data_IF_903814011177
#
_entry.id   IF_903814011177
#
_cell.length_a   1.000
_cell.length_b   1.000
_cell.length_c   1.000
_cell.angle_alpha   90.00
_cell.angle_beta   90.00
_cell.angle_gamma   90.00
#
_symmetry.space_group_name_H-M   'P 1'
#
loop_
_entity.id
_entity.type
_entity.pdbx_description
1 polymer ?
#
# COMPACT_ATOMS: atom_id res chain seq x y z
N UNK A 1 -9.14 20.31 -22.47
CA UNK A 1 -7.73 19.94 -21.23
C UNK A 1 -8.49 19.23 -20.52
N UNK A 2 -7.69 18.75 -20.01
CA UNK A 2 -7.67 16.90 -19.50
C UNK A 2 -8.52 18.04 -17.53
N UNK A 3 -9.49 16.47 -17.30
CA UNK A 3 -9.87 17.57 -15.46
C UNK A 3 -8.63 17.08 -15.11
N UNK A 4 -8.35 17.87 -13.53
CA UNK A 4 -7.91 18.02 -12.78
C UNK A 4 -7.42 16.84 -12.02
N UNK A 5 -6.34 15.61 -11.94
CA UNK A 5 -6.26 14.57 -11.31
C UNK A 5 -6.32 15.09 -9.51
N UNK A 6 -5.71 15.94 -9.23
CA UNK A 6 -5.58 16.74 -7.78
C UNK A 6 -6.75 16.68 -6.98
N UNK A 7 -7.93 16.75 -7.58
CA UNK A 7 -9.73 17.23 -7.75
C UNK A 7 -10.08 16.40 -7.76
N UNK A 8 -9.56 14.68 -7.95
CA UNK A 8 -10.89 14.07 -8.13
C UNK A 8 -9.92 13.04 -6.96
N UNK A 9 -11.43 12.82 -5.93
CA UNK A 9 -11.32 12.10 -4.85
C UNK A 9 -10.44 10.49 -4.62
N UNK A 10 -9.87 10.22 -4.42
CA UNK A 10 -9.28 8.79 -4.36
C UNK A 10 -9.15 8.08 -2.96
N UNK A 11 -8.84 6.98 -2.68
CA UNK A 11 -9.06 6.15 -1.58
C UNK A 11 -6.98 5.59 -2.08
N UNK A 12 -5.97 5.64 -0.98
CA UNK A 12 -4.53 5.22 -1.23
C UNK A 12 -4.42 3.77 -0.16
N UNK A 13 -4.54 2.74 -0.59
CA UNK A 13 -4.76 1.61 -0.12
C UNK A 13 -3.23 0.56 -0.21
N UNK A 14 -2.21 1.39 -0.74
CA UNK A 14 -1.01 0.02 -0.20
C UNK A 14 -0.13 1.41 -0.36
N UNK A 15 0.11 1.76 0.66
CA UNK A 15 1.38 2.46 1.36
C UNK A 15 1.91 2.04 2.36
N UNK A 16 3.02 1.58 2.21
CA UNK A 16 4.35 1.20 3.59
C UNK A 16 4.61 3.06 4.25
N UNK A 17 4.19 2.38 5.35
CA UNK A 17 4.95 3.73 6.04
C UNK A 17 5.91 3.96 6.07
N UNK A 18 7.53 3.40 6.07
CA UNK A 18 8.65 3.45 5.99
C UNK A 18 8.59 4.27 4.97
N UNK A 19 8.03 3.25 3.73
CA UNK A 19 8.27 4.18 2.09
C UNK A 19 7.26 5.38 1.87
N UNK A 20 6.48 5.85 2.56
CA UNK A 20 5.91 6.99 2.44
C UNK A 20 6.67 7.92 3.02
N UNK A 21 7.54 8.03 3.72
CA UNK A 21 8.58 9.35 4.00
C UNK A 21 9.29 10.03 2.79
N UNK A 22 9.15 11.16 2.87
CA UNK A 22 9.73 12.24 2.18
C UNK A 22 11.23 12.16 2.55
N UNK A 23 11.79 11.86 1.03
CA UNK A 23 13.24 12.02 1.36
C UNK A 23 13.82 13.33 1.39
N UNK A 24 13.29 14.31 1.50
CA UNK A 24 14.07 15.56 2.74
C UNK A 24 14.35 15.15 4.35
N UNK A 25 13.15 14.19 4.36
CA UNK A 25 12.84 14.10 5.72
C UNK A 25 13.88 13.07 6.14
N UNK A 26 13.78 12.27 5.16
CA UNK A 26 14.75 10.83 5.31
C UNK A 26 16.50 11.68 5.64
N UNK A 27 16.90 12.58 4.82
CA UNK A 27 18.21 13.27 4.73
C UNK A 27 18.20 13.81 6.12
N UNK A 28 17.18 14.73 6.54
CA UNK A 28 17.40 15.56 7.64
C UNK A 28 16.92 14.84 9.37
N UNK A 29 16.46 13.70 9.17
CA UNK A 29 16.83 12.89 10.22
C UNK A 29 17.71 11.68 10.00
N UNK A 30 18.67 11.75 9.51
CA UNK A 30 20.02 10.95 9.37
C UNK A 30 21.04 11.62 9.68
N UNK A 31 20.89 13.01 9.47
CA UNK A 31 21.98 13.96 9.82
C UNK A 31 21.80 13.91 11.12
N UNK A 32 20.23 14.20 11.89
CA UNK A 32 20.10 14.80 12.82
C UNK A 32 20.41 13.19 13.84
N UNK A 33 20.08 12.03 13.71
CA UNK A 33 20.67 10.71 14.22
C UNK A 33 21.89 10.12 13.91
N UNK A 34 22.78 10.85 13.86
CA UNK A 34 24.09 10.55 12.86
C UNK A 34 24.01 9.27 11.97
N UNK A 35 22.87 9.02 11.62
CA UNK A 35 22.62 7.49 10.60
C UNK A 35 23.31 8.17 9.41
N UNK A 36 24.24 7.07 9.17
CA UNK A 36 24.99 6.84 7.26
C UNK A 36 24.03 7.04 6.68
N UNK A 37 23.98 7.31 5.33
CA UNK A 37 23.14 6.85 4.19
C UNK A 37 23.77 6.16 2.99
N UNK A 38 23.78 5.35 2.60
CA UNK A 38 24.36 5.37 1.27
C UNK A 38 23.96 5.90 0.23
N UNK A 39 24.91 6.16 -0.80
CA UNK A 39 24.55 6.97 -1.81
C UNK A 39 23.24 7.15 -2.63
N UNK A 40 22.88 5.77 -2.89
CA UNK A 40 21.79 5.74 -3.18
C UNK A 40 20.18 5.87 -2.64
N UNK A 41 20.52 6.74 -1.64
CA UNK A 41 19.23 7.48 -1.08
C UNK A 41 19.52 8.83 -0.48
N UNK A 42 20.47 8.84 -0.87
CA UNK A 42 21.12 10.37 -0.68
C UNK A 42 21.80 11.10 -1.65
N UNK A 43 22.49 10.68 -2.68
CA UNK A 43 23.07 11.50 -3.83
C UNK A 43 22.19 10.92 -5.08
N UNK A 44 21.63 9.60 -5.34
CA UNK A 44 21.30 9.01 -6.64
C UNK A 44 19.63 8.79 -6.18
N UNK A 45 19.27 9.82 -5.85
CA UNK A 45 17.62 9.45 -5.34
C UNK A 45 16.55 10.12 -7.14
N UNK A 46 16.07 9.17 -7.19
CA UNK A 46 15.79 7.22 -6.61
C UNK A 46 16.17 6.27 -6.75
N UNK A 47 16.10 5.70 -6.00
CA UNK A 47 17.38 4.05 -6.34
C UNK A 47 17.19 3.60 -7.23
N UNK A 48 17.81 2.88 -8.24
CA UNK A 48 18.06 1.94 -9.51
C UNK A 48 17.29 0.59 -8.84
N UNK A 49 16.89 0.21 -8.99
CA UNK A 49 16.51 -1.22 -8.11
C UNK A 49 16.17 -2.20 -9.58
N UNK A 50 16.14 -3.09 -9.11
CA UNK A 50 15.55 -4.56 -9.91
C UNK A 50 15.81 -5.58 -8.35
N UNK A 51 14.75 -6.52 -8.17
CA UNK A 51 14.50 -7.05 -7.26
C UNK A 51 13.71 -8.42 -6.93
N UNK A 52 13.77 -8.41 -8.53
CA UNK A 52 13.40 -9.97 -9.16
C UNK A 52 13.96 -11.22 -8.82
N UNK A 53 15.52 -11.18 -8.29
CA UNK A 53 16.11 -12.36 -8.04
C UNK A 53 16.36 -11.43 -6.86
N UNK A 54 17.22 -13.20 -6.28
CA UNK A 54 17.49 -12.72 -4.29
C UNK A 54 18.34 -11.72 -4.09
N UNK A 55 19.78 -11.38 -4.49
CA UNK A 55 20.68 -10.15 -4.88
C UNK A 55 19.51 -8.88 -4.79
N UNK A 56 18.99 -8.67 -5.38
CA UNK A 56 17.91 -7.70 -5.72
C UNK A 56 16.92 -7.09 -4.73
N UNK A 57 16.64 -8.32 -4.32
CA UNK A 57 15.77 -8.44 -3.31
C UNK A 57 16.66 -7.96 -1.43
N UNK A 58 17.50 -8.49 -2.08
CA UNK A 58 18.47 -8.00 -0.26
C UNK A 58 18.96 -6.37 -0.45
N UNK A 59 19.39 -6.04 -1.99
CA UNK A 59 19.73 -4.28 -1.97
C UNK A 59 17.89 -3.65 -1.51
N UNK A 60 16.93 -4.09 -2.21
CA UNK A 60 16.25 -3.26 -2.24
C UNK A 60 15.58 -3.34 -0.16
N UNK A 61 15.62 -4.24 -0.13
CA UNK A 61 15.48 -4.59 1.93
C UNK A 61 16.55 -4.27 2.83
N UNK A 62 17.69 -4.06 2.17
CA UNK A 62 18.93 -3.09 3.33
C UNK A 62 18.36 -1.78 2.68
N UNK A 63 17.34 -1.36 1.84
CA UNK A 63 17.95 0.62 1.41
C UNK A 63 16.34 0.63 2.55
N UNK A 64 15.42 -0.12 2.60
CA UNK A 64 14.68 -0.32 3.09
C UNK A 64 14.60 -0.18 4.84
N UNK A 65 15.37 -0.71 5.28
CA UNK A 65 15.88 -1.57 6.60
C UNK A 65 16.86 -0.04 7.25
N UNK A 66 17.82 0.67 6.05
CA UNK A 66 18.63 1.99 6.38
C UNK A 66 17.52 3.06 6.76
N UNK A 67 16.68 2.79 5.86
CA UNK A 67 15.41 4.66 5.66
C UNK A 67 14.20 4.10 7.25
N UNK A 68 13.88 3.23 7.51
CA UNK A 68 13.59 2.67 8.88
C UNK A 68 14.25 3.44 9.99
N UNK A 69 15.91 3.15 10.28
CA UNK A 69 16.67 3.04 11.11
C UNK A 69 17.02 4.97 11.32
N UNK A 70 16.82 5.62 10.46
CA UNK A 70 16.33 7.21 10.61
C UNK A 70 15.29 7.88 12.01
N UNK A 71 14.33 6.80 11.79
CA UNK A 71 13.38 6.58 12.87
C UNK A 71 13.41 6.38 14.18
N UNK A 72 13.96 7.15 15.28
CA UNK A 72 14.48 6.97 16.42
C UNK A 72 13.23 7.32 17.60
N UNK A 73 12.36 8.34 17.15
CA UNK A 73 11.75 8.75 18.24
C UNK A 73 10.35 8.58 18.26
N UNK A 74 9.13 8.71 19.24
CA UNK A 74 7.65 9.08 18.99
C UNK A 74 7.56 10.19 17.75
N UNK A 75 8.21 11.48 18.13
CA UNK A 75 7.83 12.22 17.17
C UNK A 75 8.55 12.41 15.60
N UNK A 76 9.21 11.66 15.53
CA UNK A 76 9.80 11.29 13.88
C UNK A 76 8.29 10.05 13.14
N UNK A 77 7.58 9.32 13.98
CA UNK A 77 7.11 8.73 13.91
C UNK A 77 5.50 9.64 13.36
N UNK A 78 5.24 10.33 14.10
CA UNK A 78 4.36 11.50 13.96
C UNK A 78 4.48 12.17 12.90
N UNK A 79 6.15 12.91 12.74
CA UNK A 79 6.28 13.72 11.71
C UNK A 79 5.98 12.82 10.03
N UNK A 80 6.35 11.68 9.93
CA UNK A 80 6.23 11.17 8.75
C UNK A 80 4.65 10.69 8.40
N UNK A 81 3.95 10.65 9.34
CA UNK A 81 2.58 10.65 9.24
C UNK A 81 1.75 11.28 8.70
N UNK A 82 2.04 12.58 9.49
CA UNK A 82 1.69 13.70 8.81
C UNK A 82 2.37 15.06 7.76
N UNK A 83 3.86 14.30 7.57
CA UNK A 83 3.94 14.45 5.90
C UNK A 83 3.25 13.65 4.94
N UNK A 84 3.22 12.56 5.49
CA UNK A 84 2.41 11.68 4.24
C UNK A 84 1.18 12.27 4.62
N UNK A 85 0.33 12.46 5.20
CA UNK A 85 -1.08 13.19 4.81
C UNK A 85 -1.03 14.55 4.04
N UNK A 86 -0.45 15.40 4.79
CA UNK A 86 -0.22 16.44 3.80
C UNK A 86 0.25 16.33 2.25
N UNK A 87 0.38 14.96 1.76
CA UNK A 87 1.25 14.35 0.42
C UNK A 87 0.03 13.79 -0.05
N UNK A 88 -0.65 13.36 0.44
CA UNK A 88 -1.86 12.66 0.58
C UNK A 88 -3.09 13.69 0.29
N UNK A 89 -2.88 14.42 0.73
CA UNK A 89 -4.03 15.39 0.67
C UNK A 89 -3.97 16.21 -1.07
N UNK A 90 -2.63 16.51 -0.89
CA UNK A 90 -2.29 17.51 -2.11
C UNK A 90 -2.75 16.74 -3.00
N UNK A 91 -2.28 15.35 -3.41
CA UNK A 91 -3.03 14.32 -4.49
C UNK A 91 -4.23 14.01 -4.76
N UNK A 92 -5.21 14.41 -3.84
CA UNK A 92 -6.90 14.31 -4.00
C UNK A 92 -7.18 13.08 -3.37
N UNK A 93 -6.23 12.56 -2.55
CA UNK A 93 -6.42 11.02 -1.31
C UNK A 93 -7.45 11.72 -0.25
N UNK A 94 -8.66 10.88 -0.37
CA UNK A 94 -9.41 11.47 0.78
C UNK A 94 -9.22 10.44 1.48
N UNK A 95 -8.57 9.54 1.83
CA UNK A 95 -8.88 7.83 2.82
C UNK A 95 -7.13 7.37 2.06
N UNK A 96 -6.90 6.95 3.54
CA UNK A 96 -5.38 6.56 3.69
C UNK A 96 -5.51 4.93 4.16
N UNK A 97 -5.24 3.71 3.98
CA UNK A 97 -4.63 2.83 4.50
C UNK A 97 -3.28 2.64 5.04
N UNK A 98 -2.59 2.91 5.67
CA UNK A 98 -1.01 2.93 5.99
C UNK A 98 -1.18 1.53 6.11
N UNK A 99 0.06 0.79 5.79
CA UNK A 99 0.79 -0.57 5.76
C UNK A 99 1.84 -0.38 7.28
N UNK A 100 1.86 -0.97 8.24
CA UNK A 100 2.70 -1.14 9.17
C UNK A 100 3.18 -2.58 9.81
N UNK A 101 4.65 -2.59 9.85
CA UNK A 101 5.04 -3.75 10.70
C UNK A 101 5.68 -3.56 12.00
N UNK A 102 5.22 -3.34 13.00
CA UNK A 102 5.00 -3.45 14.20
C UNK A 102 6.71 -3.70 14.63
N UNK A 103 6.67 -5.23 14.09
CA UNK A 103 7.99 -5.79 14.74
C UNK A 103 8.83 -5.30 13.65
N UNK A 104 9.07 -4.72 13.28
CA UNK A 104 10.38 -3.90 12.45
C UNK A 104 11.00 -2.57 13.27
N UNK A 105 10.25 -1.72 14.15
CA UNK A 105 10.38 -0.81 15.30
C UNK A 105 10.12 -1.36 16.62
N UNK A 106 9.84 -2.81 17.27
CA UNK A 106 9.27 -3.47 18.58
C UNK A 106 10.41 -2.90 19.44
N UNK A 107 11.84 -2.85 18.61
CA UNK A 107 12.88 -3.43 19.74
C UNK A 107 13.52 -1.62 19.97
N UNK A 108 12.67 -0.54 18.99
CA UNK A 108 12.79 0.49 19.54
C UNK A 108 11.76 0.93 20.70
N UNK A 109 10.70 1.24 20.32
CA UNK A 109 9.42 1.32 21.11
C UNK A 109 9.06 0.57 21.67
N UNK A 110 9.90 -0.24 22.75
CA UNK A 110 9.16 -0.92 23.80
C UNK A 110 8.52 -1.84 23.63
N UNK A 111 8.43 -2.65 22.56
CA UNK A 111 7.83 -3.87 22.27
C UNK A 111 6.91 -3.67 21.08
N UNK A 112 6.10 -4.46 21.12
CA UNK A 112 4.72 -5.19 19.95
C UNK A 112 3.86 -4.10 20.05
N UNK A 113 3.21 -3.85 21.51
CA UNK A 113 2.18 -3.13 21.53
C UNK A 113 2.42 -1.67 21.55
N UNK A 114 3.23 -1.45 22.59
CA UNK A 114 3.23 0.09 22.18
C UNK A 114 3.82 0.49 21.04
N UNK A 115 4.63 -0.07 19.98
CA UNK A 115 4.98 0.52 18.69
C UNK A 115 3.55 0.58 18.24
N UNK A 116 2.66 -0.38 17.89
CA UNK A 116 1.36 -0.28 17.54
C UNK A 116 0.59 0.84 18.00
N UNK A 117 0.24 1.31 19.45
CA UNK A 117 -0.21 2.28 20.30
C UNK A 117 0.56 3.50 19.39
N UNK A 118 2.00 3.57 19.32
CA UNK A 118 2.52 5.13 18.61
C UNK A 118 1.72 5.10 17.12
N UNK A 119 1.77 3.99 16.49
CA UNK A 119 1.60 4.25 15.15
C UNK A 119 -0.17 4.80 14.81
N UNK A 120 -0.85 4.19 15.87
CA UNK A 120 -2.02 4.71 16.10
C UNK A 120 -2.61 6.31 16.49
N UNK A 121 -1.42 6.39 17.30
CA UNK A 121 -1.75 7.34 18.13
C UNK A 121 -1.07 8.69 17.00
N UNK A 122 0.14 8.61 16.44
CA UNK A 122 0.45 9.44 15.07
C UNK A 122 -0.12 9.00 14.30
N UNK A 123 -1.38 8.12 13.41
CA UNK A 123 -2.66 8.38 12.85
C UNK A 123 -3.62 9.07 13.03
N UNK A 124 -3.88 8.92 14.50
CA UNK A 124 -5.01 9.68 14.49
C UNK A 124 -4.46 11.77 14.69
N UNK A 125 -3.49 11.79 15.29
CA UNK A 125 -3.11 12.91 15.02
C UNK A 125 -3.19 13.56 14.02
N UNK A 126 -2.10 12.82 12.90
CA UNK A 126 -2.21 13.42 11.26
C UNK A 126 -3.84 13.35 10.69
N UNK A 127 -4.87 12.70 11.20
CA UNK A 127 -5.82 12.75 10.06
C UNK A 127 -6.55 13.58 11.05
N UNK A 128 -6.46 14.17 12.25
CA UNK A 128 -6.69 14.86 13.25
C UNK A 128 -6.61 16.92 12.60
N UNK A 129 -5.11 16.60 11.88
CA UNK A 129 -4.55 18.07 11.22
C UNK A 129 -4.74 17.85 9.93
N UNK A 130 -5.62 17.24 9.16
CA UNK A 130 -6.10 16.82 7.85
C UNK A 130 -7.34 16.67 7.53
N UNK A 131 -7.46 16.99 6.10
CA UNK A 131 -8.98 16.36 5.51
C UNK A 131 -9.04 15.13 5.24
N UNK A 132 -8.23 14.15 5.94
CA UNK A 132 -7.69 12.36 5.14
C UNK A 132 -8.19 12.01 6.22
N UNK A 133 -9.09 10.56 5.65
CA UNK A 133 -9.35 9.59 6.63
C UNK A 133 -7.76 9.11 6.78
N UNK A 134 -7.29 8.50 8.03
CA UNK A 134 -5.97 7.30 7.90
C UNK A 134 -6.55 6.26 8.62
N UNK A 135 -6.28 5.04 8.61
CA UNK A 135 -6.27 3.71 9.10
C UNK A 135 -5.42 3.17 8.86
N UNK A 136 -5.04 1.98 9.63
CA UNK A 136 -3.94 1.45 10.12
C UNK A 136 -3.94 -0.16 9.31
N UNK A 137 -3.35 -0.73 8.52
CA UNK A 137 -3.19 -2.22 8.21
C UNK A 137 -1.73 -2.90 8.44
N UNK A 138 -2.02 -3.63 9.81
CA UNK A 138 -0.72 -4.31 10.45
C UNK A 138 -0.20 -5.58 9.48
N UNK A 139 0.88 -5.30 8.82
CA UNK A 139 1.43 -6.54 7.97
C UNK A 139 2.35 -7.21 8.72
N UNK A 140 2.41 -8.69 8.35
CA UNK A 140 3.30 -9.40 8.80
C UNK A 140 4.75 -9.68 8.02
N UNK A 141 5.23 -9.60 8.15
CA UNK A 141 6.59 -9.99 7.31
C UNK A 141 6.63 -11.93 6.87
N UNK A 142 6.45 -12.15 5.55
CA UNK A 142 6.70 -13.44 5.35
C UNK A 142 7.81 -14.29 5.64
N UNK A 143 9.00 -13.53 5.50
CA UNK A 143 10.29 -14.09 5.69
C UNK A 143 10.25 -14.85 7.15
N UNK A 144 9.85 -14.09 7.80
CA UNK A 144 9.52 -14.78 9.80
C UNK A 144 9.18 -16.01 9.92
N UNK A 145 8.76 -16.42 11.21
CA UNK A 145 7.70 -17.67 11.15
C UNK A 145 6.39 -17.38 11.39
N UNK A 146 5.81 -18.19 10.88
CA UNK A 146 4.29 -17.78 10.55
C UNK A 146 3.35 -17.64 12.30
N UNK A 147 4.52 -18.53 13.51
CA UNK A 147 3.45 -18.30 14.91
C UNK A 147 3.83 -16.24 15.10
N UNK A 148 4.77 -15.90 14.71
CA UNK A 148 5.11 -14.48 15.26
C UNK A 148 3.85 -13.62 14.17
N UNK A 149 3.53 -13.93 12.95
CA UNK A 149 2.48 -13.38 12.36
C UNK A 149 1.39 -13.80 12.99
N UNK A 150 0.81 -15.05 13.91
CA UNK A 150 -0.22 -15.55 14.56
C UNK A 150 -0.35 -14.18 15.47
N UNK A 151 0.85 -13.91 16.42
CA UNK A 151 0.86 -12.97 17.41
C UNK A 151 0.34 -12.04 17.19
N UNK A 152 0.96 -11.04 15.64
CA UNK A 152 0.57 -9.97 15.40
C UNK A 152 -0.66 -9.69 14.56
N UNK A 153 -1.49 -10.97 14.51
CA UNK A 153 -2.86 -10.82 14.12
C UNK A 153 -3.74 -10.96 15.18
N UNK A 154 -3.53 -11.66 16.41
CA UNK A 154 -3.99 -10.93 17.48
C UNK A 154 -3.85 -9.67 18.24
N UNK A 155 -2.87 -9.48 18.24
CA UNK A 155 -2.53 -8.15 18.70
C UNK A 155 -3.18 -7.02 17.86
N UNK A 156 -3.67 -6.93 16.64
CA UNK A 156 -4.58 -6.04 15.57
C UNK A 156 -6.05 -6.44 16.07
N UNK A 157 -6.00 -7.28 16.43
CA UNK A 157 -7.90 -8.19 16.75
C UNK A 157 -8.01 -6.82 17.85
N UNK A 158 -7.03 -6.77 18.75
CA UNK A 158 -7.49 -6.29 20.11
C UNK A 158 -7.52 -4.27 19.98
N UNK A 159 -7.62 -3.90 18.73
CA UNK A 159 -7.44 -2.74 18.10
C UNK A 159 -8.19 -2.50 16.91
N UNK A 160 -9.39 -3.35 16.32
CA UNK A 160 -10.86 -3.64 15.69
C UNK A 160 -11.72 -2.25 16.53
N UNK A 161 -11.87 -1.37 15.46
CA UNK A 161 -12.66 -0.01 15.96
C UNK A 161 -11.77 0.86 16.95
N UNK A 162 -10.33 0.84 16.70
CA UNK A 162 -9.12 1.73 17.16
C UNK A 162 -8.18 2.36 16.09
N UNK A 163 -8.50 2.33 14.84
CA UNK A 163 -7.75 2.72 14.07
C UNK A 163 -7.12 1.43 13.09
N UNK A 164 -7.26 0.08 13.54
CA UNK A 164 -6.67 -0.96 12.56
C UNK A 164 -8.03 -1.53 11.99
N UNK A 165 -7.86 -1.80 10.81
CA UNK A 165 -8.81 -1.93 9.80
C UNK A 165 -7.96 -3.20 8.99
N UNK A 166 -6.94 -3.65 8.93
CA UNK A 166 -6.63 -4.45 7.85
C UNK A 166 -5.30 -5.39 8.41
N UNK A 167 -5.08 -7.07 8.03
CA UNK A 167 -4.31 -7.47 8.30
C UNK A 167 -3.46 -7.85 7.13
N UNK A 168 -2.31 -7.63 6.95
CA UNK A 168 -1.49 -7.69 5.53
C UNK A 168 -0.50 -8.78 5.88
N UNK A 169 0.21 -9.12 4.72
CA UNK A 169 1.14 -10.44 4.21
C UNK A 169 2.38 -9.74 3.46
N UNK A 170 3.31 -8.86 3.77
CA UNK A 170 4.91 -8.57 3.15
C UNK A 170 5.95 -9.21 3.14
N UNK A 171 7.01 -8.25 1.98
CA UNK A 171 8.26 -8.76 2.03
C UNK A 171 8.42 -10.22 0.78
N UNK A 172 9.63 -10.53 0.85
CA UNK A 172 10.10 -11.33 -0.19
C UNK A 172 8.99 -12.69 -0.74
N UNK A 173 8.14 -12.41 -1.73
CA UNK A 173 7.02 -13.27 -1.93
C UNK A 173 7.75 -15.21 -2.39
N UNK A 174 8.77 -15.10 -2.64
CA UNK A 174 10.02 -16.70 -3.04
C UNK A 174 9.59 -17.18 -1.71
N UNK A 175 9.66 -16.44 -0.46
CA UNK A 175 10.14 -16.68 0.74
C UNK A 175 8.36 -17.10 1.67
N UNK A 176 8.12 -18.11 2.25
CA UNK A 176 6.84 -17.98 3.08
C UNK A 176 5.77 -18.71 2.25
N UNK A 177 4.76 -19.47 1.98
CA UNK A 177 3.82 -19.54 1.26
C UNK A 177 2.92 -19.40 1.95
N UNK A 178 2.02 -18.47 1.21
CA UNK A 178 0.33 -17.89 1.61
C UNK A 178 0.18 -18.56 2.81
N UNK A 179 -0.32 -19.78 2.57
CA UNK A 179 -0.64 -20.86 3.30
C UNK A 179 -0.48 -21.14 4.53
N UNK A 180 1.36 -21.22 4.95
CA UNK A 180 1.56 -20.76 6.19
C UNK A 180 1.20 -20.61 7.35
N UNK A 181 0.42 -18.88 6.69
CA UNK A 181 -0.05 -18.11 7.66
C UNK A 181 -1.69 -18.17 7.62
N UNK A 182 -2.36 -19.26 7.19
CA UNK A 182 -3.52 -19.19 7.17
C UNK A 182 -3.89 -19.42 8.40
N UNK A 183 -3.24 -19.57 9.59
CA UNK A 183 -3.67 -19.50 11.08
C UNK A 183 -3.91 -17.98 11.46
N UNK A 184 -2.78 -16.91 10.90
CA UNK A 184 -3.12 -15.64 11.26
C UNK A 184 -4.03 -14.88 10.66
N UNK A 185 -4.41 -14.93 9.64
CA UNK A 185 -5.44 -14.22 8.45
C UNK A 185 -7.02 -14.64 8.92
N UNK A 186 -6.82 -15.97 9.81
CA UNK A 186 -8.36 -17.09 10.16
C UNK A 186 -8.61 -16.09 11.69
N UNK A 187 -7.40 -15.70 12.32
CA UNK A 187 -7.61 -14.82 13.58
C UNK A 187 -7.83 -13.32 13.25
N UNK A 188 -7.72 -13.03 12.30
CA UNK A 188 -8.00 -11.50 12.07
C UNK A 188 -9.31 -11.08 11.38
N UNK A 189 -9.77 -12.37 10.15
CA UNK A 189 -11.04 -12.55 9.73
C UNK A 189 -12.13 -12.99 10.93
N UNK A 190 -11.90 -13.53 11.93
CA UNK A 190 -13.09 -13.62 12.88
C UNK A 190 -13.08 -12.47 13.72
N UNK A 191 -12.08 -11.76 13.74
CA UNK A 191 -12.36 -9.99 14.18
C UNK A 191 -12.81 -9.28 13.93
N UNK A 192 -12.83 -9.56 12.30
CA UNK A 192 -13.62 -8.30 11.51
C UNK A 192 -12.88 -7.43 10.44
N UNK A 193 -11.35 -8.00 10.22
CA UNK A 193 -9.99 -7.24 9.82
C UNK A 193 -10.07 -7.54 8.46
N UNK A 194 -10.36 -6.89 7.23
CA UNK A 194 -9.41 -6.68 6.08
C UNK A 194 -8.35 -8.21 5.94
N UNK A 195 -8.30 -8.96 5.10
CA UNK A 195 -7.28 -9.94 4.35
C UNK A 195 -6.75 -9.40 3.13
N UNK A 196 -5.68 -8.62 3.73
CA UNK A 196 -5.14 -8.22 2.77
C UNK A 196 -3.05 -8.77 2.11
N UNK A 197 -3.28 -9.93 2.13
CA UNK A 197 -1.82 -10.39 1.29
C UNK A 197 -1.34 -9.83 0.34
N UNK A 198 0.01 -9.82 0.43
CA UNK A 198 0.57 -9.67 -1.26
C UNK A 198 0.70 -10.63 -1.65
N UNK A 199 0.46 -10.54 -3.05
CA UNK A 199 0.47 -12.09 -3.90
C UNK A 199 0.57 -11.38 -5.82
N UNK A 200 1.50 -12.55 -6.18
CA UNK A 200 1.29 -12.23 -7.67
C UNK A 200 2.25 -11.14 -8.00
N UNK A 201 3.45 -10.39 -7.40
CA UNK A 201 4.21 -9.42 -7.43
C UNK A 201 5.59 -10.18 -8.36
N UNK A 202 6.10 -11.10 -7.55
CA UNK A 202 7.36 -11.27 -8.16
C UNK A 202 7.43 -12.38 -8.16
N UNK A 203 6.10 -13.38 -7.96
CA UNK A 203 5.24 -14.91 -8.10
C UNK A 203 4.32 -14.74 -9.08
N UNK A 204 3.80 -16.07 -9.28
CA UNK A 204 2.69 -15.77 -11.06
C UNK A 204 1.59 -15.92 -10.19
N UNK A 205 0.30 -15.91 -11.11
CA UNK A 205 -1.05 -15.81 -10.78
C UNK A 205 -1.40 -17.03 -9.89
N UNK A 206 -0.47 -18.39 -9.50
CA UNK A 206 -0.56 -19.08 -8.73
C UNK A 206 -0.55 -18.23 -6.92
N UNK A 207 0.21 -17.57 -6.89
CA UNK A 207 0.73 -16.91 -5.54
C UNK A 207 -0.85 -16.13 -5.42
N UNK A 208 -1.08 -15.64 -6.06
CA UNK A 208 -2.60 -14.38 -5.79
C UNK A 208 -3.72 -15.38 -5.49
N UNK A 209 -3.68 -17.05 -6.11
CA UNK A 209 -4.62 -18.08 -6.27
C UNK A 209 -4.42 -18.28 -4.83
N UNK A 210 -3.27 -18.32 -3.78
CA UNK A 210 -2.92 -19.02 -2.61
C UNK A 210 -3.81 -18.02 -2.01
N UNK A 211 -3.58 -16.18 -1.82
CA UNK A 211 -3.87 -15.36 -1.33
C UNK A 211 -5.31 -15.55 -1.42
N UNK A 212 -5.64 -15.27 -2.69
CA UNK A 212 -7.53 -16.08 -2.54
C UNK A 212 -8.28 -17.42 -1.85
N UNK A 213 -7.34 -17.93 -1.72
CA UNK A 213 -8.17 -19.56 -1.64
C UNK A 213 -7.59 -19.69 -0.09
N UNK A 214 -6.19 -20.00 -0.06
CA UNK A 214 -5.86 -20.55 1.66
C UNK A 214 -6.04 -18.58 2.69
N UNK A 215 -6.15 -17.82 2.41
CA UNK A 215 -6.00 -16.66 3.10
C UNK A 215 -6.75 -16.11 3.18
N UNK A 216 -8.33 -16.03 2.51
CA UNK A 216 -9.77 -15.39 2.16
C UNK A 216 -9.32 -14.18 2.18
N UNK A 217 -8.05 -13.78 0.91
CA UNK A 217 -8.22 -12.24 0.45
C UNK A 217 -9.32 -11.37 0.36
N UNK A 218 -9.45 -10.29 1.13
CA UNK A 218 -10.41 -8.97 0.33
C UNK A 218 -9.62 -8.39 -0.39
N UNK A 219 -8.62 -8.37 -0.72
CA UNK A 219 -7.79 -7.84 -1.51
C UNK A 219 -6.21 -8.22 -1.94
N UNK A 220 -5.76 -7.71 -2.83
CA UNK A 220 -4.53 -8.29 -3.12
C UNK A 220 -3.14 -7.29 -3.32
N UNK A 221 -2.12 -7.44 -2.97
CA UNK A 221 -1.05 -6.04 -2.58
C UNK A 221 -0.56 -6.51 -3.91
N UNK A 222 -0.14 -5.65 -4.95
CA UNK A 222 -0.15 -6.16 -6.35
C UNK A 222 -0.87 -6.46 -7.27
N UNK A 223 -1.32 -7.92 -6.86
CA UNK A 223 -2.02 -9.31 -7.67
C UNK A 223 -2.12 -8.84 -9.23
N UNK A 224 -0.68 -8.18 -10.14
CA UNK A 224 -0.71 -7.86 -11.46
C UNK A 224 -0.58 -9.02 -12.22
N UNK A 225 0.30 -10.68 -11.25
CA UNK A 225 0.04 -12.16 -12.42
C UNK A 225 -0.97 -12.28 -12.29
N UNK A 226 -1.94 -12.01 -11.55
CA UNK A 226 -3.23 -12.49 -11.99
C UNK A 226 -3.72 -12.28 -13.32
N UNK A 227 -3.05 -11.98 -14.05
CA UNK A 227 -3.55 -11.48 -15.95
C UNK A 227 -2.95 -12.65 -16.14
N UNK A 228 -2.00 -13.05 -16.27
CA UNK A 228 -1.54 -14.70 -16.97
C UNK A 228 -2.24 -15.64 -16.64
N UNK A 229 -3.82 -15.62 -15.89
CA UNK A 229 -5.01 -16.72 -15.77
C UNK A 229 -6.23 -15.92 -15.87
N UNK A 230 -6.56 -16.41 -17.31
CA UNK A 230 -8.28 -15.68 -17.29
C UNK A 230 -9.39 -16.37 -16.24
N UNK A 231 -9.62 -17.42 -16.00
CA UNK A 231 -9.71 -17.96 -15.17
C UNK A 231 -9.74 -17.21 -13.28
N UNK A 232 -8.49 -17.05 -13.45
CA UNK A 232 -8.13 -15.99 -12.05
C UNK A 232 -8.84 -15.01 -12.24
N UNK A 233 -8.83 -14.08 -13.28
CA UNK A 233 -9.42 -12.60 -13.34
C UNK A 233 -11.11 -12.87 -13.30
N UNK A 234 -11.36 -14.04 -13.89
CA UNK A 234 -12.67 -14.25 -14.26
C UNK A 234 -13.57 -14.43 -12.45
N UNK A 235 -12.23 -15.37 -11.79
CA UNK A 235 -13.20 -15.17 -9.98
C UNK A 235 -12.44 -14.26 -9.16
N UNK A 236 -11.61 -13.15 -9.47
CA UNK A 236 -11.15 -12.10 -8.30
C UNK A 236 -12.27 -11.06 -9.19
N UNK A 237 -12.83 -11.14 -10.69
CA UNK A 237 -14.24 -10.21 -10.87
C UNK A 237 -15.30 -10.92 -10.15
N UNK A 238 -15.36 -11.94 -9.72
CA UNK A 238 -16.91 -12.44 -9.42
C UNK A 238 -16.90 -12.39 -7.75
N UNK A 239 -15.97 -12.37 -7.26
CA UNK A 239 -15.55 -12.30 -5.83
C UNK A 239 -15.59 -10.70 -5.42
N UNK A 240 -15.18 -9.81 -6.40
CA UNK A 240 -14.69 -8.61 -5.93
C UNK A 240 -13.66 -8.51 -5.17
N UNK A 241 -12.95 -9.10 -5.48
CA UNK A 241 -11.37 -9.12 -4.67
C UNK A 241 -10.06 -7.79 -5.68
N UNK A 242 -10.50 -7.31 -5.00
CA UNK A 242 -9.58 -5.74 -5.59
C UNK A 242 -7.91 -6.06 -5.70
N UNK A 243 -7.47 -5.46 -6.94
CA UNK A 243 -5.86 -5.79 -6.98
C UNK A 243 -5.25 -4.48 -6.53
N UNK A 244 -4.16 -4.46 -5.89
CA UNK A 244 -3.76 -2.95 -5.39
C UNK A 244 -3.09 -3.02 -6.29
N UNK A 245 -2.73 -2.66 -7.29
CA UNK A 245 -1.75 -2.01 -8.37
C UNK A 245 -0.92 -1.13 -8.15
N UNK A 246 0.59 -1.08 -8.22
CA UNK A 246 1.49 0.55 -7.89
C UNK A 246 1.88 0.02 -9.24
N UNK A 247 2.33 0.64 -10.42
CA UNK A 247 2.59 0.58 -11.55
C UNK A 247 4.38 0.91 -11.86
N UNK A 248 4.33 2.17 -10.96
CA UNK A 248 5.86 2.65 -10.75
C UNK A 248 6.62 1.52 -9.73
N UNK A 249 6.38 1.44 -8.90
CA UNK A 249 6.81 0.07 -8.14
C UNK A 249 6.67 -0.74 -8.98
N UNK A 250 6.11 -1.61 -9.63
CA UNK A 250 6.25 -2.86 -10.41
C UNK A 250 7.47 -2.75 -11.40
N UNK A 251 7.86 -1.71 -12.17
CA UNK A 251 8.61 -1.13 -12.72
C UNK A 251 9.86 -1.10 -12.00
N UNK A 252 10.16 -0.29 -11.19
CA UNK A 252 11.07 0.17 -10.06
C UNK A 252 11.45 -1.06 -9.57
N UNK A 253 10.77 -2.41 -9.01
CA UNK A 253 11.24 -3.65 -8.75
C UNK A 253 11.54 -4.62 -10.01
N UNK A 254 11.41 -4.05 -11.56
CA UNK A 254 11.90 -4.68 -12.51
C UNK A 254 10.47 -5.76 -12.40
N UNK A 255 9.43 -5.99 -12.24
CA UNK A 255 8.60 -6.82 -11.98
C UNK A 255 7.89 -7.17 -13.36
N UNK A 256 8.00 -5.36 -14.14
CA UNK A 256 7.69 -4.98 -15.30
C UNK A 256 9.18 -4.13 -16.16
N UNK A 257 9.00 -4.23 -17.44
CA UNK A 257 10.13 -3.39 -17.59
C UNK A 257 10.44 -1.86 -17.68
N UNK A 258 8.62 -1.55 -18.34
CA UNK A 258 7.81 -0.34 -18.78
C UNK A 258 6.52 -0.37 -18.37
N UNK A 259 6.06 1.02 -17.45
CA UNK A 259 4.42 1.04 -16.70
C UNK A 259 3.73 0.57 -17.77
N UNK A 260 3.77 0.45 -19.45
CA UNK A 260 2.87 -0.13 -20.70
C UNK A 260 2.84 -1.40 -20.13
N UNK A 261 3.81 -2.21 -19.75
CA UNK A 261 3.98 -3.69 -19.39
C UNK A 261 3.07 -4.10 -18.17
N UNK A 262 2.42 -3.28 -17.28
CA UNK A 262 1.84 -3.61 -15.98
C UNK A 262 0.53 -3.64 -16.66
N UNK A 263 0.00 -4.68 -15.98
CA UNK A 263 -1.72 -5.39 -16.98
C UNK A 263 -2.87 -4.44 -16.43
N UNK A 264 -2.88 -3.48 -16.59
CA UNK A 264 -3.92 -2.45 -15.41
C UNK A 264 -4.72 -2.95 -16.31
N UNK A 265 -5.14 -2.45 -17.80
CA UNK A 265 -5.78 -2.55 -18.93
C UNK A 265 -6.59 -3.53 -19.01
N UNK A 266 -5.69 -4.80 -18.77
CA UNK A 266 -6.51 -6.00 -19.00
C UNK A 266 -6.53 -6.44 -17.56
N UNK A 267 -6.70 -5.90 -16.04
CA UNK A 267 -7.01 -5.88 -15.33
C UNK A 267 -8.60 -5.64 -14.86
N UNK A 268 -8.23 -4.26 -15.87
CA UNK A 268 -9.95 -3.61 -15.74
C UNK A 268 -10.80 -4.39 -16.89
N UNK A 269 -10.45 -4.55 -18.05
CA UNK A 269 -10.90 -5.13 -18.69
C UNK A 269 -11.85 -6.00 -18.30
N UNK A 270 -11.14 -7.23 -17.36
CA UNK A 270 -11.47 -8.57 -17.23
C UNK A 270 -12.88 -8.51 -15.97
N UNK A 271 -12.74 -6.77 -15.78
CA UNK A 271 -13.37 -7.12 -14.29
C UNK A 271 -13.10 -6.61 -13.06
N UNK A 272 -12.12 -7.05 -12.53
CA UNK A 272 -11.10 -7.34 -11.68
C UNK A 272 -11.12 -5.82 -10.60
N UNK A 273 -11.52 -5.21 -9.98
CA UNK A 273 -11.18 -4.03 -9.24
C UNK A 273 -9.73 -4.05 -8.68
N UNK A 274 -9.76 -3.00 -9.25
CA UNK A 274 -8.49 -1.95 -8.84
C UNK A 274 -8.09 -1.16 -8.02
N UNK A 275 -6.94 -0.75 -6.78
CA UNK A 275 -7.31 0.23 -6.46
C UNK A 275 -5.13 0.48 -6.65
N UNK A 276 -4.99 1.67 -7.43
CA UNK A 276 -3.77 2.42 -7.14
C UNK A 276 -3.27 2.90 -6.09
N UNK A 277 -2.07 2.39 -5.66
CA UNK A 277 -1.27 2.59 -5.07
C UNK A 277 -0.04 3.11 -5.26
N UNK A 278 0.93 3.37 -4.59
CA UNK A 278 2.47 3.99 -4.20
C UNK A 278 3.41 3.06 -4.10
N UNK A 279 3.27 2.39 -2.99
CA UNK A 279 3.90 1.13 -2.94
C UNK A 279 4.68 2.33 -1.87
N UNK A 280 6.18 2.44 -2.06
CA UNK A 280 7.36 3.09 -1.39
C UNK A 280 7.87 4.43 -2.46
N UNK A 281 7.21 5.28 -2.12
CA UNK A 281 7.64 6.44 -2.88
C UNK A 281 9.02 6.98 -2.59
N UNK A 282 9.60 6.74 -1.46
CA UNK A 282 10.89 6.66 -0.93
C UNK A 282 11.68 6.06 -1.97
N UNK A 283 11.61 4.98 -2.33
CA UNK A 283 12.21 3.80 -2.68
C UNK A 283 12.30 4.13 -4.24
N UNK A 284 10.99 4.16 -5.16
CA UNK A 284 10.60 4.50 -6.23
C UNK A 284 9.82 6.03 -7.05
N UNK A 285 10.30 6.92 -6.16
CA UNK A 285 10.39 8.00 -6.46
C UNK A 285 9.00 9.04 -7.15
N UNK A 286 8.05 8.13 -6.88
CA UNK A 286 6.27 8.21 -7.29
C UNK A 286 5.15 7.95 -6.11
N UNK A 287 4.52 9.15 -5.74
CA UNK A 287 3.48 8.62 -5.06
C UNK A 287 2.12 8.32 -5.94
N UNK A 288 1.05 8.82 -5.23
CA UNK A 288 -0.69 8.27 -5.74
C UNK A 288 -0.61 8.99 -7.01
N UNK A 289 -0.78 10.20 -7.02
CA UNK A 289 -1.20 10.87 -8.26
C UNK A 289 -0.57 10.65 -9.48
N UNK A 290 0.92 10.41 -9.66
CA UNK A 290 1.53 10.05 -10.78
C UNK A 290 0.85 8.10 -11.72
N UNK A 291 0.27 7.78 -10.50
CA UNK A 291 -0.18 6.55 -10.91
C UNK A 291 -2.02 6.28 -11.69
N UNK A 292 -2.39 7.79 -11.27
CA UNK A 292 -3.57 8.12 -12.20
C UNK A 292 -3.63 8.75 -13.32
N UNK A 293 -1.99 9.70 -13.06
CA UNK A 293 -1.80 10.34 -14.61
C UNK A 293 -1.17 9.02 -15.67
N UNK A 294 -0.36 7.84 -15.34
CA UNK A 294 -0.26 6.49 -16.51
C UNK A 294 -1.43 6.45 -16.82
N UNK A 295 -2.19 6.04 -15.41
CA UNK A 295 -4.12 5.41 -16.07
C UNK A 295 -4.04 6.25 -17.24
N UNK A 296 -4.32 7.48 -17.19
CA UNK A 296 -4.75 8.36 -18.49
C UNK A 296 -4.16 8.35 -19.89
N UNK A 297 -2.41 8.56 -19.26
CA UNK A 297 -1.08 8.81 -20.15
C UNK A 297 -0.87 7.99 -21.18
N UNK A 298 -1.18 6.56 -19.71
CA UNK A 298 -0.07 5.64 -20.76
C UNK A 298 -0.95 3.96 -21.19
N UNK A 299 -2.16 4.14 -20.27
CA UNK A 299 -2.87 3.03 -20.56
C UNK A 299 -4.54 3.29 -21.35
N UNK A 300 -4.36 5.06 -21.50
CA UNK A 300 -5.33 5.34 -22.27
C UNK A 300 -6.73 5.80 -21.61
N UNK A 301 -6.94 5.19 -20.07
CA UNK A 301 -7.98 5.30 -19.77
C UNK A 301 -8.95 7.26 -19.85
N UNK A 302 -10.04 6.73 -20.46
CA UNK A 302 -11.32 7.98 -20.30
C UNK A 302 -11.06 8.69 -18.75
N UNK A 303 -11.57 9.89 -18.47
CA UNK A 303 -11.89 10.06 -17.60
C UNK A 303 -12.93 9.77 -16.68
N UNK A 304 -13.86 8.67 -17.38
CA UNK A 304 -15.00 7.94 -17.05
C UNK A 304 -14.52 6.76 -16.45
N UNK A 305 -13.40 6.25 -16.91
CA UNK A 305 -12.97 5.52 -16.37
C UNK A 305 -11.77 5.54 -15.47
N UNK A 306 -10.69 6.50 -15.52
CA UNK A 306 -10.01 6.90 -14.67
C UNK A 306 -11.12 7.72 -12.74
N UNK A 307 -12.44 8.09 -13.16
CA UNK A 307 -12.93 8.38 -12.27
C UNK A 307 -13.53 6.87 -11.90
N UNK A 308 -13.94 5.94 -12.65
CA UNK A 308 -14.17 4.47 -12.06
C UNK A 308 -12.95 4.21 -11.52
N UNK A 309 -11.79 3.94 -11.94
CA UNK A 309 -10.50 3.74 -10.79
C UNK A 309 -10.54 4.28 -9.26
N UNK A 310 -11.04 5.67 -9.36
CA UNK A 310 -11.14 6.33 -8.10
C UNK A 310 -11.99 5.63 -7.18
N UNK A 311 -13.56 5.58 -8.14
CA UNK A 311 -14.53 4.64 -7.25
C UNK A 311 -14.35 3.60 -6.84
N UNK A 312 -13.24 2.25 -7.32
CA UNK A 312 -13.01 1.04 -7.04
C UNK A 312 -12.39 1.32 -6.32
N UNK A 313 -10.97 1.84 -5.34
CA UNK A 313 -10.67 2.55 -4.08
C UNK A 313 -11.13 2.66 -3.01
N UNK A 314 -12.12 3.49 -3.43
CA UNK A 314 -13.22 4.03 -2.53
C UNK A 314 -14.06 2.48 -1.85
N UNK A 315 -14.83 2.17 -3.26
CA UNK A 315 -15.43 0.58 -2.69
C UNK A 315 -14.59 -0.39 -2.09
N UNK A 316 -13.19 -0.53 -2.56
CA UNK A 316 -12.21 -1.57 -1.72
C UNK A 316 -11.64 -1.11 -0.32
N UNK A 317 -11.76 0.44 -0.07
CA UNK A 317 -11.42 0.62 1.01
C UNK A 317 -12.14 0.06 2.37
N UNK A 318 -11.74 0.27 3.57
CA UNK A 318 -12.33 0.12 4.74
C UNK A 318 -12.75 1.81 5.32
N UNK A 319 -12.98 2.71 4.60
CA UNK A 319 -13.56 3.54 5.02
C UNK A 319 -14.86 3.45 5.51
N UNK A 320 -15.53 4.60 6.38
CA UNK A 320 -16.57 4.37 6.63
C UNK A 320 -17.90 5.04 5.83
N UNK A 321 -18.91 3.82 5.65
CA UNK A 321 -20.01 3.89 4.41
C UNK A 321 -20.36 5.23 3.97
N UNK A 322 -20.36 6.32 5.04
CA UNK A 322 -20.72 7.32 4.95
C UNK A 322 -19.86 8.34 3.92
N UNK A 323 -18.69 8.05 4.77
CA UNK A 323 -17.42 8.40 3.84
C UNK A 323 -17.47 8.35 2.62
N UNK A 324 -17.97 6.90 2.14
CA UNK A 324 -17.97 5.68 0.96
C UNK A 324 -18.88 6.62 0.01
N UNK A 325 -20.05 7.09 0.66
CA UNK A 325 -21.23 7.84 -0.24
C UNK A 325 -20.73 9.37 -0.55
N UNK A 326 -19.90 9.89 0.43
CA UNK A 326 -19.92 11.06 0.04
C UNK A 326 -18.98 11.16 -0.94
N UNK A 327 -17.41 10.40 -0.84
CA UNK A 327 -16.53 10.35 -1.87
C UNK A 327 -16.84 9.99 -3.13
N UNK A 328 -18.26 8.65 -2.98
CA UNK A 328 -18.70 8.50 -4.94
C UNK A 328 -19.31 9.43 -5.17
N UNK A 329 -20.12 10.35 -4.58
CA UNK A 329 -20.84 11.86 -4.78
C UNK A 329 -19.77 12.67 -5.62
N UNK A 330 -18.87 12.93 -4.58
CA UNK A 330 -17.40 13.64 -4.98
C UNK A 330 -17.03 13.65 -6.25
N UNK A 331 -17.15 12.47 -6.80
CA UNK A 331 -16.48 11.74 -8.09
C UNK A 331 -17.56 12.19 -8.98
N UNK A 332 -18.81 11.15 -8.50
CA UNK A 332 -20.06 12.08 -9.96
C UNK A 332 -19.84 13.53 -10.06
N UNK A 333 -19.66 14.38 -9.18
CA UNK A 333 -19.14 15.97 -9.86
C UNK A 333 -17.93 16.08 -10.11
N UNK A 334 -17.05 15.67 -9.64
CA UNK A 334 -15.65 16.00 -10.55
C UNK A 334 -16.22 15.98 -12.23
N UNK A 335 -16.50 14.35 -12.86
CA UNK A 335 -16.97 13.56 -14.16
C UNK A 335 -18.12 15.12 -14.94
N UNK A 336 -19.26 15.39 -13.91
CA UNK A 336 -19.81 16.56 -14.19
C UNK A 336 -19.39 17.66 -14.63
N UNK A 337 -18.46 17.94 -13.85
CA UNK A 337 -17.90 19.44 -14.11
C UNK A 337 -17.34 19.73 -15.13
N UNK A 338 -16.94 20.57 -16.01
CA UNK A 338 -16.05 21.38 -17.44
C UNK A 338 -14.81 20.82 -17.07
N UNK A 339 -13.94 20.34 -18.43
CA UNK A 339 -12.80 20.05 -17.90
C UNK A 339 -12.20 21.41 -18.10
N UNK A 340 -11.51 21.59 -17.00
CA UNK A 340 -10.39 23.40 -16.72
C UNK A 340 -9.41 23.45 -18.40
#
# INVERSE_FOLDING_TARGET
>A
MPRPLDKLPKAHLHLHFTGSMRHSTLIELAREHGVHLPDALEQDWPPRLRATDERGWFRFQRLYDIARSVLRTPEDVYRLLREAAEDEVAEGSRWLEIQVDPSGYAHRFGGLTSTLELFLDAADRAAAASDLGIAVIVAANRTRHPLDARTLARLASQYVGKGVVGFGLSNDERRGRARDFDGAFRIAKRAGLLAVPHGGELLGAASVAECVDDLDADRVGHGVRAAESPRLMERLADRQVACEVCPLSNVGLGVAERPEDVPVRRLFDAGVPIALGADDPLLFGARLMPQYELARETYGFSDAEVAELARQSIRASAAPDSTKKELSGEIDAWLAAPPE
#
